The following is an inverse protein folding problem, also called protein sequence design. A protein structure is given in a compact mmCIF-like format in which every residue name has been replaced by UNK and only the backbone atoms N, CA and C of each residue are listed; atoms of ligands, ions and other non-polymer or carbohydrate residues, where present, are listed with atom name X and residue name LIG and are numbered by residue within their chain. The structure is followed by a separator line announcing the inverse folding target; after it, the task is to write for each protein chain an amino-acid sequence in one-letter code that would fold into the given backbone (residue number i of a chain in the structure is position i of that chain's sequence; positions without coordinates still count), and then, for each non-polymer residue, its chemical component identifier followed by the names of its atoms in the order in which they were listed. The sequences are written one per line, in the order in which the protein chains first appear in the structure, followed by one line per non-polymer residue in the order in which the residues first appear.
data_IF_500590006292
#
_entry.id   IF_500590006292
#
_cell.length_a   1.000
_cell.length_b   1.000
_cell.length_c   1.000
_cell.angle_alpha   90.00
_cell.angle_beta   90.00
_cell.angle_gamma   90.00
#
_symmetry.space_group_name_H-M   'P 1'
#
loop_
_entity.id
_entity.type
_entity.pdbx_description
1 polymer ?
#
# COMPACT_ATOMS: atom_id res chain seq x y z
N UNK A 1 -3.71 -11.63 -1.82
CA UNK A 1 -4.71 -10.89 -1.33
C UNK A 1 -4.98 -9.55 -2.10
N UNK A 2 -4.94 -9.08 -3.08
CA UNK A 2 -5.49 -7.69 -3.90
C UNK A 2 -6.76 -7.68 -3.73
N UNK A 3 -7.73 -8.60 -3.79
CA UNK A 3 -9.45 -8.19 -3.88
C UNK A 3 -9.64 -7.59 -2.41
N UNK A 4 -8.85 -8.21 -1.55
CA UNK A 4 -8.98 -7.15 -0.18
C UNK A 4 -8.57 -5.95 0.24
N UNK A 5 -7.60 -5.53 -0.63
CA UNK A 5 -7.31 -3.91 -0.67
C UNK A 5 -8.20 -2.87 -1.46
N UNK A 6 -9.43 -3.39 -2.30
CA UNK A 6 -10.25 -2.72 -3.10
C UNK A 6 -10.67 -1.60 -2.08
N UNK A 7 -11.07 -1.73 -0.75
CA UNK A 7 -11.47 -1.05 -0.61
C UNK A 7 -10.62 -0.43 0.72
N UNK A 8 -9.28 -0.69 0.58
CA UNK A 8 -8.17 0.30 1.48
C UNK A 8 -7.18 1.40 0.75
N UNK A 9 -6.52 2.01 1.67
CA UNK A 9 -5.47 2.92 0.68
C UNK A 9 -4.13 2.47 -0.54
N UNK A 10 -4.79 3.33 -1.69
CA UNK A 10 -4.12 3.49 -2.54
C UNK A 10 -2.30 3.02 -2.41
N UNK A 11 -1.57 3.47 -1.60
CA UNK A 11 -0.24 2.42 -1.44
C UNK A 11 -0.49 0.92 -1.16
N UNK A 12 -1.57 0.54 -0.28
CA UNK A 12 -2.08 -0.67 -0.17
C UNK A 12 -1.95 -1.40 -1.22
N UNK A 13 -2.74 -0.76 -2.28
CA UNK A 13 -3.05 -1.57 -3.58
C UNK A 13 -1.91 -1.99 -4.31
N UNK A 14 -1.08 -0.69 -4.36
CA UNK A 14 0.43 -0.87 -4.76
C UNK A 14 1.06 -2.00 -4.54
N UNK A 15 1.28 -2.12 -3.22
CA UNK A 15 2.36 -2.74 -2.63
C UNK A 15 1.84 -4.40 -2.78
N UNK A 16 0.56 -4.56 -2.62
CA UNK A 16 -0.11 -6.01 -3.23
C UNK A 16 0.14 -6.16 -4.38
N UNK A 17 -0.51 -5.30 -5.43
CA UNK A 17 -0.48 -5.85 -6.84
C UNK A 17 1.78 -6.00 -7.27
N UNK A 18 2.26 -5.18 -6.59
CA UNK A 18 3.74 -5.39 -6.93
C UNK A 18 4.08 -6.34 -6.22
N UNK A 19 3.88 -7.25 -4.85
CA UNK A 19 4.27 -8.25 -4.53
C UNK A 19 3.62 -9.69 -5.39
N UNK A 20 2.73 -9.49 -5.89
CA UNK A 20 2.05 -10.31 -6.75
C UNK A 20 2.73 -10.20 -8.12
N UNK A 21 3.25 -9.46 -8.87
CA UNK A 21 4.34 -9.21 -9.98
C UNK A 21 5.79 -9.94 -9.66
N UNK A 22 6.30 -9.61 -8.81
CA UNK A 22 7.43 -10.04 -8.14
C UNK A 22 7.46 -11.57 -7.91
N UNK A 23 6.63 -12.28 -6.94
CA UNK A 23 6.22 -13.31 -7.43
C UNK A 23 6.07 -14.06 -8.59
N UNK A 24 5.49 -14.03 -9.38
CA UNK A 24 5.52 -14.33 -10.42
C UNK A 24 6.62 -14.32 -11.70
N UNK A 25 7.39 -12.66 -11.60
CA UNK A 25 8.74 -12.55 -11.95
C UNK A 25 9.53 -13.70 -11.97
N UNK A 26 9.75 -13.85 -10.17
CA UNK A 26 10.88 -14.89 -9.85
C UNK A 26 10.43 -16.22 -9.43
N UNK A 27 9.05 -17.04 -9.95
CA UNK A 27 8.80 -18.02 -10.55
C UNK A 27 9.09 -18.20 -11.83
N UNK A 28 9.11 -17.34 -12.86
CA UNK A 28 9.07 -17.56 -14.17
C UNK A 28 10.86 -17.33 -14.18
N UNK A 29 11.96 -16.39 -13.26
CA UNK A 29 13.32 -16.56 -13.26
C UNK A 29 13.61 -17.65 -13.37
N UNK A 30 13.28 -18.49 -12.54
CA UNK A 30 13.86 -19.61 -11.37
C UNK A 30 13.46 -20.74 -12.96
N UNK A 31 12.28 -20.57 -13.11
CA UNK A 31 11.78 -22.09 -14.52
C UNK A 31 12.83 -21.47 -16.06
N UNK A 32 13.06 -20.29 -16.07
CA UNK A 32 13.69 -20.12 -17.42
C UNK A 32 15.53 -20.00 -16.88
N UNK A 33 15.86 -19.82 -15.50
CA UNK A 33 17.13 -20.20 -15.38
C UNK A 33 17.53 -18.35 -15.50
N UNK A 34 17.24 -18.03 -16.05
CA UNK A 34 17.70 -16.55 -16.11
C UNK A 34 18.05 -15.66 -15.16
N UNK A 35 19.13 -15.32 -14.69
CA UNK A 35 19.72 -14.31 -13.48
C UNK A 35 19.33 -12.87 -14.09
N UNK A 36 19.35 -12.38 -15.54
CA UNK A 36 18.33 -11.15 -15.41
C UNK A 36 16.79 -10.82 -15.03
N UNK A 37 16.02 -11.89 -15.34
CA UNK A 37 14.38 -11.93 -14.83
C UNK A 37 14.93 -11.66 -13.50
N UNK A 38 15.20 -12.90 -12.22
CA UNK A 38 15.70 -12.83 -10.87
C UNK A 38 16.10 -11.60 -10.31
N UNK A 39 17.09 -10.66 -11.43
CA UNK A 39 17.51 -9.41 -10.72
C UNK A 39 16.57 -8.11 -11.09
N UNK A 40 15.68 -8.28 -12.06
CA UNK A 40 14.49 -7.15 -12.56
C UNK A 40 13.68 -7.39 -11.01
N UNK A 41 13.16 -8.81 -11.31
CA UNK A 41 12.31 -9.28 -9.44
C UNK A 41 12.62 -8.88 -8.35
N UNK A 42 14.43 -8.66 -8.28
CA UNK A 42 14.93 -7.85 -7.06
C UNK A 42 14.64 -6.81 -7.21
N UNK A 43 14.94 -6.20 -8.14
CA UNK A 43 14.26 -4.56 -7.94
C UNK A 43 13.35 -4.19 -7.62
N UNK A 44 12.11 -4.76 -8.07
CA UNK A 44 10.38 -4.03 -8.07
C UNK A 44 10.57 -4.86 -6.15
N UNK A 45 11.23 -5.74 -5.76
CA UNK A 45 11.18 -6.34 -4.60
C UNK A 45 11.94 -4.86 -3.24
N UNK A 46 12.61 -4.33 -4.00
CA UNK A 46 13.31 -3.19 -3.04
C UNK A 46 12.32 -1.61 -3.29
N UNK A 47 11.67 -1.59 -4.11
CA UNK A 47 10.64 -1.03 -4.64
C UNK A 47 8.94 -0.99 -4.04
N UNK A 48 8.95 -2.46 -3.84
CA UNK A 48 7.72 -2.79 -2.84
C UNK A 48 7.93 -2.95 -1.42
N UNK A 49 9.25 -3.15 -0.90
CA UNK A 49 9.14 -3.24 0.59
C UNK A 49 9.76 -1.67 0.96
N UNK A 50 10.35 -0.59 0.10
CA UNK A 50 10.14 0.99 0.77
C UNK A 50 8.56 1.42 0.52
N UNK A 51 7.66 1.06 -0.26
CA UNK A 51 6.25 1.54 -0.43
C UNK A 51 5.27 0.65 0.78
N UNK A 52 5.82 -0.26 0.83
CA UNK A 52 5.34 -0.70 2.30
C UNK A 52 6.00 -0.39 3.41
N UNK A 53 7.25 0.07 3.77
CA UNK A 53 7.78 0.54 4.64
C UNK A 53 7.25 1.74 4.72
N UNK A 54 7.34 2.58 3.89
CA UNK A 54 6.16 4.38 3.95
C UNK A 54 5.41 4.24 4.49
N UNK A 55 4.31 3.13 3.83
CA UNK A 55 2.48 3.43 4.38
C UNK A 55 2.84 3.05 5.72
N UNK A 56 3.45 1.56 6.44
CA UNK A 56 3.70 1.68 7.96
C UNK A 56 4.39 3.28 9.17
N UNK A 57 4.94 3.58 8.26
CA UNK A 57 5.63 4.50 8.56
C UNK A 57 4.23 6.34 8.57
N UNK A 58 3.47 5.88 7.46
CA UNK A 58 2.68 6.79 7.78
C UNK A 58 1.18 6.57 8.55
N UNK A 59 1.26 5.59 8.77
CA UNK A 59 0.42 4.62 9.82
C UNK A 59 0.41 5.05 11.07
N UNK A 60 1.75 4.51 11.34
CA UNK A 60 2.15 5.23 12.74
C UNK A 60 1.97 6.40 13.18
N UNK A 61 2.87 7.80 12.03
CA UNK A 61 2.68 8.65 12.22
C UNK A 61 1.45 9.25 13.11
N UNK A 62 0.33 8.87 11.76
CA UNK A 62 -1.20 8.94 11.81
C UNK A 62 -2.11 8.78 12.92
N UNK A 63 -1.30 7.82 13.85
CA UNK A 63 -1.73 7.16 14.87
C UNK A 63 -1.28 7.87 16.56
N UNK A 64 -0.20 8.55 16.10
CA UNK A 64 0.08 9.40 17.16
C UNK A 64 0.03 10.79 16.61
N UNK A 65 -0.30 11.38 15.86
CA UNK A 65 -0.84 13.05 15.50
C UNK A 65 -1.89 13.04 15.55
N UNK A 66 -3.10 12.48 15.12
CA UNK A 66 -4.43 12.21 14.85
C UNK A 66 -4.60 12.82 13.70
N UNK A 67 -3.95 13.32 12.59
CA UNK A 67 -4.73 13.63 11.58
C UNK A 67 -3.60 13.17 10.37
N UNK A 68 -4.08 12.73 8.96
CA UNK A 68 -3.23 12.30 8.09
C UNK A 68 -2.26 13.42 7.69
N UNK A 69 -1.01 12.61 8.38
CA UNK A 69 0.52 14.13 7.84
C UNK A 69 0.97 13.67 6.37
N UNK A 70 1.13 12.58 6.19
CA UNK A 70 1.07 11.83 4.55
C UNK A 70 0.29 11.28 3.78
N UNK A 71 0.40 11.92 2.66
CA UNK A 71 -0.29 11.61 1.60
C UNK A 71 -0.21 9.86 0.94
N UNK A 72 -1.14 9.08 1.92
CA UNK A 72 -0.81 7.95 1.75
C UNK A 72 -2.08 7.24 1.00
N UNK A 73 -3.18 7.90 0.38
CA UNK A 73 -4.19 7.73 0.36
C UNK A 73 -5.34 7.96 0.51
N UNK A 74 -5.78 8.10 1.52
CA UNK A 74 -6.88 8.08 2.11
C UNK A 74 -7.60 8.90 1.89
N UNK A 75 -9.34 9.03 1.07
CA UNK A 75 -9.94 9.57 0.75
C UNK A 75 -10.71 10.68 1.99
N UNK A 76 -10.71 11.50 1.91
CA UNK A 76 -10.20 12.18 3.40
C UNK A 76 -11.18 12.11 4.37
N UNK A 77 -11.73 12.37 5.90
CA UNK A 77 -12.76 11.71 6.72
C UNK A 77 -13.60 12.55 6.51
N UNK A 78 -14.90 11.90 6.34
CA UNK A 78 -15.99 12.89 5.60
C UNK A 78 -15.89 13.53 7.06
N UNK A 79 -16.35 14.68 6.80
CA UNK A 79 -16.41 15.89 8.04
C UNK A 79 -17.61 15.07 8.89
N UNK A 80 -17.61 14.59 9.87
CA UNK A 80 -18.49 13.94 10.89
C UNK A 80 -20.26 15.52 10.66
N UNK A 81 -21.09 14.71 10.06
CA UNK A 81 -22.28 16.10 10.00
C UNK A 81 -22.19 15.71 11.28
N UNK A 82 -22.05 16.99 12.02
CA UNK A 82 -22.58 17.04 13.57
C UNK A 82 -24.23 17.44 13.24
N UNK A 83 -25.27 16.33 13.25
CA UNK A 83 -26.10 16.00 13.55
C UNK A 83 -26.50 17.30 14.40
N UNK A 84 -26.90 18.51 14.34
CA UNK A 84 -27.63 19.41 14.98
C UNK A 84 -28.99 19.17 14.83
N UNK A 85 -29.49 18.18 15.35
CA UNK A 85 -30.96 17.74 15.97
C UNK A 85 -30.91 18.05 17.33
N UNK A 86 -30.80 19.35 18.22
CA UNK A 86 -31.29 19.57 18.94
C UNK A 86 -32.06 20.84 18.74
N UNK A 87 -33.76 20.71 18.81
CA UNK A 87 -34.89 21.77 18.82
C UNK A 87 -34.74 21.09 20.30
N UNK A 88 -34.76 22.78 20.73
CA UNK A 88 -35.33 23.04 22.26
C UNK A 88 -36.23 22.70 23.17
#
# INVERSE_FOLDING_TARGET
MFIGTLRGNRVLQFVFSSLTLLFFLLALGEWTGNLIITRIAGYEGLLCGAAALYLAMAEVIEAQFGYPVLPSGIPAPQPTRHVTGVPA
#
